data_IF_132515811547
#
_entry.id   IF_132515811547
#
_cell.length_a   1.000
_cell.length_b   1.000
_cell.length_c   1.000
_cell.angle_alpha   90.00
_cell.angle_beta   90.00
_cell.angle_gamma   90.00
#
_symmetry.space_group_name_H-M   'P 1'
#
loop_
_entity.id
_entity.type
_entity.pdbx_description
1 polymer ?
#
# COMPACT_ATOMS: atom_id res chain seq x y z
N UNK A 1 4.01 39.13 -1.81
CA UNK A 1 3.32 38.69 -3.17
C UNK A 1 1.86 37.65 -3.85
N UNK A 2 1.01 38.51 -4.60
CA UNK A 2 -0.04 37.94 -4.50
C UNK A 2 0.20 37.24 -5.94
N UNK A 3 -0.45 35.71 -5.79
CA UNK A 3 -0.92 34.41 -6.77
C UNK A 3 -1.63 34.97 -8.31
N UNK A 4 -0.93 35.08 -9.12
CA UNK A 4 -1.60 34.74 -10.51
C UNK A 4 -3.06 33.77 -10.38
N UNK A 5 -3.75 34.06 -11.13
CA UNK A 5 -4.68 33.64 -10.97
C UNK A 5 -4.64 31.77 -11.92
N UNK A 6 -3.16 31.76 -12.72
CA UNK A 6 -2.87 30.54 -13.13
C UNK A 6 -2.21 29.52 -12.65
N UNK A 7 -1.54 30.52 -11.59
CA UNK A 7 -0.96 29.97 -10.36
C UNK A 7 -1.50 29.48 -9.14
N UNK A 8 -3.02 30.15 -8.90
CA UNK A 8 -4.21 29.41 -7.97
C UNK A 8 -4.66 28.29 -8.45
N UNK A 9 -5.22 28.24 -10.26
CA UNK A 9 -5.49 26.86 -10.59
C UNK A 9 -4.50 25.90 -10.54
N UNK A 10 -3.26 26.12 -10.82
CA UNK A 10 -2.32 25.12 -10.24
C UNK A 10 -2.02 24.88 -8.98
N UNK A 11 -2.49 25.58 -7.99
CA UNK A 11 -2.32 25.24 -6.35
C UNK A 11 -3.34 24.05 -6.41
N UNK A 12 -4.57 24.50 -6.77
CA UNK A 12 -6.17 24.21 -6.46
C UNK A 12 -6.04 22.69 -7.24
N UNK A 13 -5.29 22.63 -7.98
CA UNK A 13 -5.30 21.49 -8.70
C UNK A 13 -4.10 20.01 -8.29
N UNK A 14 -2.75 20.80 -8.17
CA UNK A 14 -2.25 20.13 -7.45
C UNK A 14 -2.25 19.64 -5.74
N UNK A 15 -3.59 20.23 -5.20
CA UNK A 15 -3.72 20.24 -3.69
C UNK A 15 -5.12 19.21 -3.67
N UNK A 16 -5.36 19.07 -4.69
CA UNK A 16 -6.40 18.10 -4.92
C UNK A 16 -7.69 18.37 -3.94
N UNK A 17 -7.89 19.83 -3.07
CA UNK A 17 -8.30 19.98 -2.09
C UNK A 17 -7.87 19.88 -0.55
N UNK A 18 -7.01 19.52 -0.16
CA UNK A 18 -6.04 19.00 0.62
C UNK A 18 -5.24 20.42 1.06
N UNK A 19 -5.74 21.07 1.98
CA UNK A 19 -5.16 22.13 2.99
C UNK A 19 -3.72 22.16 3.24
N UNK A 20 -3.12 20.50 4.13
CA UNK A 20 -1.76 20.94 4.17
C UNK A 20 -1.19 20.99 2.81
N UNK A 21 -1.90 20.40 1.78
CA UNK A 21 -1.15 20.46 0.24
C UNK A 21 -1.37 22.17 -0.42
N UNK A 22 -1.74 22.87 0.02
CA UNK A 22 -1.84 24.36 -0.13
C UNK A 22 -1.11 24.86 0.61
N UNK A 23 -0.92 24.50 1.90
CA UNK A 23 -0.18 24.81 2.89
C UNK A 23 1.53 24.81 2.59
N UNK A 24 2.19 23.86 2.12
CA UNK A 24 3.33 23.11 1.53
C UNK A 24 3.21 24.20 0.74
N UNK A 25 2.62 24.06 -0.47
CA UNK A 25 2.71 24.85 -1.63
C UNK A 25 2.95 26.69 -1.79
N UNK A 26 2.16 27.29 -0.98
CA UNK A 26 2.38 28.56 -0.22
C UNK A 26 3.47 28.85 0.37
N UNK A 27 4.19 27.23 1.34
CA UNK A 27 5.57 27.73 2.26
C UNK A 27 6.51 27.50 1.02
N UNK A 28 6.63 26.64 -0.32
CA UNK A 28 7.54 26.56 -1.20
C UNK A 28 7.51 27.67 -1.87
N UNK A 29 6.08 28.34 -2.03
CA UNK A 29 5.91 29.44 -3.29
C UNK A 29 7.19 30.34 -2.85
N UNK A 30 6.33 30.95 -1.38
CA UNK A 30 7.29 32.11 -0.54
C UNK A 30 8.76 31.75 -0.24
N UNK A 31 9.26 30.89 -0.27
CA UNK A 31 10.51 30.86 -0.13
C UNK A 31 11.18 30.89 -1.32
N UNK A 32 10.64 30.85 -2.57
CA UNK A 32 11.35 30.31 -4.15
C UNK A 32 11.09 30.88 -5.22
N UNK A 33 9.72 31.66 -4.79
CA UNK A 33 8.80 32.87 -5.96
C UNK A 33 7.77 31.99 -6.69
N UNK A 34 8.34 30.09 -6.42
CA UNK A 34 7.47 28.99 -7.75
C UNK A 34 6.79 28.47 -6.89
N UNK A 35 5.58 27.93 -7.58
CA UNK A 35 4.88 26.59 -7.16
C UNK A 35 5.91 25.58 -7.27
N UNK A 36 5.85 24.74 -6.96
CA UNK A 36 6.35 23.11 -7.45
C UNK A 36 5.91 22.78 -8.33
N UNK A 37 6.66 22.45 -9.47
CA UNK A 37 6.08 22.28 -10.57
C UNK A 37 5.54 21.33 -11.41
N UNK A 38 5.69 19.93 -9.79
CA UNK A 38 5.82 18.30 -10.14
C UNK A 38 5.36 17.86 -8.76
N UNK A 39 4.06 17.03 -8.89
CA UNK A 39 3.95 16.41 -7.55
C UNK A 39 4.72 15.79 -7.01
N UNK A 40 5.43 15.51 -7.66
CA UNK A 40 6.62 14.63 -6.75
C UNK A 40 7.62 15.87 -5.56
N UNK A 41 7.45 16.70 -5.91
CA UNK A 41 7.85 17.99 -4.96
C UNK A 41 7.15 18.44 -3.86
N UNK A 42 5.93 18.00 -3.75
CA UNK A 42 4.87 18.03 -2.63
C UNK A 42 4.97 16.60 -1.62
N UNK A 43 4.81 15.95 -2.27
CA UNK A 43 5.41 14.07 -2.18
C UNK A 43 6.72 14.38 -0.99
N UNK A 44 7.74 15.00 -1.59
CA UNK A 44 8.79 15.02 -0.99
C UNK A 44 8.83 15.53 0.38
N UNK A 45 8.01 17.01 0.43
CA UNK A 45 8.07 18.15 1.20
C UNK A 45 7.12 17.55 2.38
N UNK A 46 6.18 16.53 1.72
CA UNK A 46 5.35 15.81 2.83
C UNK A 46 6.39 15.06 3.56
N UNK A 47 6.93 14.31 2.93
CA UNK A 47 7.70 13.11 3.43
C UNK A 47 8.70 13.93 4.93
N UNK A 48 9.19 14.91 4.12
CA UNK A 48 10.37 15.46 5.47
C UNK A 48 9.76 16.00 6.67
N UNK A 49 8.93 16.46 6.14
CA UNK A 49 7.77 17.24 7.56
C UNK A 49 7.05 16.25 8.71
N UNK A 50 6.28 14.81 7.62
CA UNK A 50 5.43 13.70 8.22
C UNK A 50 5.91 12.60 8.70
N UNK A 51 6.77 12.29 7.26
CA UNK A 51 7.71 10.42 7.87
C UNK A 51 8.86 10.96 8.28
N UNK A 52 9.60 12.11 8.13
CA UNK A 52 11.56 11.69 8.41
C UNK A 52 11.51 12.10 9.61
N UNK A 53 10.47 12.72 10.52
CA UNK A 53 10.86 13.15 11.92
C UNK A 53 10.52 11.92 13.07
N UNK A 54 9.70 10.97 12.27
CA UNK A 54 8.92 9.64 12.73
C UNK A 54 10.17 8.62 13.40
N UNK A 55 10.19 8.17 14.57
CA UNK A 55 11.22 6.97 14.48
C UNK A 55 10.85 5.93 13.61
N UNK A 56 12.23 5.20 13.70
CA UNK A 56 12.28 4.02 12.26
C UNK A 56 11.08 3.31 12.72
N UNK A 57 10.88 2.75 13.25
CA UNK A 57 10.02 1.52 13.98
C UNK A 57 8.63 2.35 13.26
N UNK A 58 8.41 3.33 13.29
CA UNK A 58 6.66 4.04 13.38
C UNK A 58 6.74 4.52 11.47
N UNK A 59 8.26 4.87 10.86
CA UNK A 59 7.95 4.88 9.52
C UNK A 59 7.90 3.33 8.89
N UNK A 60 8.42 2.79 9.43
CA UNK A 60 8.33 1.02 8.96
C UNK A 60 6.91 0.47 9.49
N UNK A 61 6.08 0.76 10.12
CA UNK A 61 4.67 0.63 10.45
C UNK A 61 4.00 1.34 9.16
N UNK A 62 4.11 2.58 9.01
CA UNK A 62 3.11 3.27 7.97
C UNK A 62 3.52 2.78 6.76
N UNK A 63 4.62 2.82 6.25
CA UNK A 63 5.41 1.91 5.19
C UNK A 63 4.46 0.42 4.68
N UNK A 64 4.47 -0.45 5.75
CA UNK A 64 3.78 -1.60 5.63
C UNK A 64 2.40 -1.61 5.22
N UNK A 65 1.28 -0.60 6.72
CA UNK A 65 0.14 -0.25 6.35
C UNK A 65 0.00 0.34 4.67
N UNK A 66 0.68 0.99 4.30
CA UNK A 66 0.48 1.75 3.27
C UNK A 66 -0.17 0.98 1.78
N UNK A 67 0.16 -0.27 2.47
CA UNK A 67 0.18 -1.36 0.94
C UNK A 67 -1.23 -1.04 0.99
N UNK A 68 -2.55 -1.23 2.02
CA UNK A 68 -3.75 -1.16 2.12
C UNK A 68 -4.70 -0.27 1.63
N UNK A 69 -5.48 -0.35 1.42
CA UNK A 69 -6.82 0.87 1.43
C UNK A 69 -7.26 0.74 2.35
N UNK A 70 -7.63 0.17 3.32
CA UNK A 70 -8.18 0.25 4.88
C UNK A 70 -7.81 -1.34 5.29
N UNK A 71 -7.68 -1.04 6.45
CA UNK A 71 -7.34 -1.89 7.84
C UNK A 71 -7.90 -1.84 9.09
N UNK A 72 -7.77 -2.93 9.91
CA UNK A 72 -8.49 -3.25 11.17
C UNK A 72 -6.90 -3.12 11.92
N UNK A 73 -7.02 -3.21 13.41
CA UNK A 73 -5.86 -3.11 14.23
C UNK A 73 -5.61 -4.62 13.92
N UNK A 74 -6.79 -5.77 13.90
CA UNK A 74 -6.12 -7.25 13.81
C UNK A 74 -5.13 -7.18 12.63
N UNK A 75 -5.46 -6.71 11.59
CA UNK A 75 -4.92 -6.98 9.88
C UNK A 75 -3.45 -6.07 10.44
N UNK A 76 -3.37 -5.24 11.01
CA UNK A 76 -2.01 -4.68 11.16
C UNK A 76 -1.35 -4.92 12.29
N UNK A 77 -1.95 -5.67 13.13
CA UNK A 77 -0.92 -6.31 14.36
C UNK A 77 -0.64 -7.83 13.22
N UNK A 78 -1.36 -8.73 12.55
CA UNK A 78 -1.22 -9.10 12.19
C UNK A 78 0.07 -9.35 10.82
N UNK A 79 0.01 -8.27 10.31
CA UNK A 79 1.09 -8.08 9.27
C UNK A 79 2.22 -7.40 9.74
N UNK A 80 2.56 -6.86 10.60
CA UNK A 80 3.40 -6.46 11.32
C UNK A 80 4.11 -7.14 12.88
N UNK A 81 3.06 -7.87 12.90
CA UNK A 81 3.78 -8.63 14.20
C UNK A 81 3.84 -7.87 15.30
N UNK A 82 3.28 -6.75 15.34
CA UNK A 82 3.10 -5.37 16.61
C UNK A 82 2.54 -5.82 17.48
N UNK A 83 2.47 -5.62 19.02
CA UNK A 83 1.41 -5.84 20.17
C UNK A 83 1.02 -4.23 20.17
N UNK A 84 1.34 -3.19 19.80
CA UNK A 84 1.32 -1.84 20.16
C UNK A 84 0.59 -1.13 19.10
N UNK A 85 -0.04 -1.93 18.21
CA UNK A 85 -0.86 -1.10 17.13
C UNK A 85 -1.80 0.09 17.53
N UNK A 86 -2.53 -0.53 18.64
CA UNK A 86 -3.47 0.31 19.34
C UNK A 86 -3.05 1.70 19.61
N UNK A 87 -1.54 1.33 20.22
CA UNK A 87 -1.13 2.49 20.84
C UNK A 87 -1.01 3.58 19.33
N UNK A 88 -0.16 2.77 18.78
CA UNK A 88 0.42 3.41 17.29
C UNK A 88 -0.44 4.14 16.81
N UNK A 89 -1.94 3.54 16.20
CA UNK A 89 -3.19 4.31 15.75
C UNK A 89 -3.58 5.28 16.45
N UNK A 90 -4.13 5.41 17.60
CA UNK A 90 -4.55 6.30 18.37
C UNK A 90 -3.60 7.36 18.96
N UNK A 91 -1.97 7.13 18.49
CA UNK A 91 -1.46 8.46 18.42
C UNK A 91 -1.35 9.11 17.08
N UNK A 92 -1.62 8.51 15.96
CA UNK A 92 -1.91 8.53 14.79
C UNK A 92 -3.20 9.44 14.28
N UNK A 93 -4.03 8.76 15.03
CA UNK A 93 -5.47 10.04 14.64
C UNK A 93 -4.95 10.84 15.42
N UNK A 94 -5.22 11.09 16.68
CA UNK A 94 -4.83 12.33 17.50
C UNK A 94 -4.22 13.57 16.50
N UNK A 95 -2.99 12.86 16.70
CA UNK A 95 -2.31 14.05 15.66
C UNK A 95 -2.63 14.44 15.01
N UNK A 96 -3.80 13.77 13.79
CA UNK A 96 -3.91 14.36 12.65
C UNK A 96 -3.03 13.89 11.65
N UNK A 97 -2.18 12.64 11.90
CA UNK A 97 -1.35 11.95 11.26
C UNK A 97 -1.70 11.35 9.59
N UNK A 98 -2.65 12.09 9.28
CA UNK A 98 -3.38 11.69 7.85
C UNK A 98 -3.97 10.06 8.36
N UNK A 99 -4.38 9.61 8.91
CA UNK A 99 -5.01 8.50 9.12
C UNK A 99 -6.17 8.82 9.79
N UNK A 100 -7.06 8.23 9.47
CA UNK A 100 -8.62 8.47 9.89
C UNK A 100 -9.35 7.05 10.01
N UNK A 101 -9.62 7.25 11.36
CA UNK A 101 -11.22 5.98 11.86
C UNK A 101 -12.16 6.00 11.69
N UNK A 102 -12.70 5.28 10.57
CA UNK A 102 -14.55 5.52 9.95
C UNK A 102 -14.97 5.10 10.77
N UNK A 103 -16.43 5.99 10.07
CA UNK A 103 -17.11 5.21 11.45
C UNK A 103 -17.93 4.53 12.20
N UNK A 104 -17.10 2.92 11.52
CA UNK A 104 -17.28 1.82 12.22
C UNK A 104 -16.29 1.55 13.53
N UNK A 105 -15.84 2.39 13.66
CA UNK A 105 -14.83 2.68 15.04
C UNK A 105 -13.43 1.47 14.90
N UNK A 106 -13.62 0.77 13.83
CA UNK A 106 -12.91 -0.08 13.76
C UNK A 106 -11.60 -0.11 12.47
N UNK A 107 -12.46 0.88 11.40
CA UNK A 107 -11.44 0.76 10.16
C UNK A 107 -10.91 1.90 9.95
N UNK A 108 -9.89 2.09 9.74
CA UNK A 108 -8.57 2.98 9.53
C UNK A 108 -8.01 3.15 8.22
N UNK A 109 -7.97 4.37 7.48
CA UNK A 109 -7.77 4.90 6.27
C UNK A 109 -6.45 5.19 6.34
N UNK A 110 -5.35 5.71 5.43
CA UNK A 110 -4.71 6.73 5.40
C UNK A 110 -5.00 8.12 4.29
N UNK A 111 -5.06 9.05 4.83
CA UNK A 111 -5.13 10.14 3.22
C UNK A 111 -3.74 9.71 2.42
N UNK A 112 -4.84 10.23 1.27
CA UNK A 112 -3.98 9.65 -0.33
C UNK A 112 -2.43 9.98 -0.26
N UNK A 113 -2.29 11.29 -0.14
CA UNK A 113 -0.74 11.69 0.46
C UNK A 113 -0.09 10.97 1.47
N UNK A 114 -0.66 10.55 2.19
CA UNK A 114 0.09 9.70 4.03
C UNK A 114 -0.07 8.29 2.94
N UNK A 115 -0.86 7.35 2.14
CA UNK A 115 -0.69 6.62 1.45
C UNK A 115 0.66 6.49 0.48
N UNK A 116 0.67 7.23 -0.80
CA UNK A 116 1.74 7.32 -1.53
C UNK A 116 3.06 7.36 -1.16
N UNK A 117 3.00 8.56 0.28
CA UNK A 117 4.29 8.45 0.69
C UNK A 117 4.79 6.79 1.84
N UNK A 118 3.38 6.46 1.83
CA UNK A 118 4.35 5.05 3.01
C UNK A 118 4.48 4.04 1.86
N UNK A 119 3.48 4.02 0.40
CA UNK A 119 4.10 3.41 -0.41
C UNK A 119 5.72 3.27 -0.99
N UNK A 120 6.11 5.08 -1.03
CA UNK A 120 6.63 5.07 -1.61
C UNK A 120 8.09 4.36 -0.73
N UNK A 121 8.07 5.19 0.66
CA UNK A 121 9.33 4.37 1.85
C UNK A 121 9.01 2.95 1.72
N UNK A 122 7.97 2.31 1.35
CA UNK A 122 7.88 1.32 1.58
C UNK A 122 8.73 0.53 0.11
N UNK A 123 9.03 1.14 -0.90
CA UNK A 123 9.58 0.69 -2.02
C UNK A 123 11.53 0.99 -1.51
N UNK A 124 11.85 1.64 -0.65
CA UNK A 124 12.83 2.08 -0.25
C UNK A 124 13.42 0.79 1.07
N UNK A 125 12.72 -0.01 1.13
CA UNK A 125 13.21 -1.38 2.41
C UNK A 125 13.73 -2.39 1.30
N UNK A 126 14.56 -3.12 2.35
CA UNK A 126 15.44 -3.74 1.60
C UNK A 126 14.28 -5.28 1.18
N UNK A 127 14.54 -5.96 0.12
CA UNK A 127 13.94 -7.07 -0.54
C UNK A 127 13.45 -8.28 0.42
N UNK A 128 14.21 -8.17 1.21
CA UNK A 128 14.12 -9.16 2.66
C UNK A 128 12.32 -8.97 3.72
N UNK A 129 12.89 -7.63 3.57
CA UNK A 129 11.44 -7.10 4.16
C UNK A 129 10.11 -6.88 3.32
N UNK A 130 10.52 -6.22 2.33
CA UNK A 130 9.03 -6.13 1.38
C UNK A 130 8.84 -7.73 1.20
N UNK A 131 9.60 -8.76 0.94
CA UNK A 131 9.11 -10.33 0.55
C UNK A 131 8.61 -10.33 2.42
N UNK A 132 9.03 -9.91 3.21
CA UNK A 132 8.27 -10.06 4.25
C UNK A 132 6.85 -9.78 4.18
N UNK A 133 6.60 -8.97 4.10
CA UNK A 133 5.51 -8.48 4.62
C UNK A 133 4.53 -8.63 3.16
N UNK A 134 4.82 -8.78 2.54
CA UNK A 134 4.11 -9.23 0.79
C UNK A 134 3.28 -10.83 1.44
N UNK A 135 4.46 -11.50 1.84
CA UNK A 135 3.50 -12.81 2.56
C UNK A 135 2.62 -13.12 3.60
N UNK A 136 3.00 -11.55 4.37
CA UNK A 136 1.73 -11.57 5.23
C UNK A 136 0.77 -11.14 4.94
N UNK A 137 0.74 -10.54 3.77
CA UNK A 137 -0.71 -9.68 3.00
C UNK A 137 -0.88 -11.15 2.46
N UNK A 138 -0.56 -11.95 1.86
CA UNK A 138 -1.05 -12.89 1.01
C UNK A 138 -1.79 -13.74 1.84
N UNK A 139 -1.40 -14.13 3.03
CA UNK A 139 -1.39 -15.02 4.38
C UNK A 139 -2.48 -14.28 4.88
N UNK A 140 -3.06 -12.92 4.93
CA UNK A 140 -3.93 -12.45 5.49
C UNK A 140 -5.53 -12.80 4.49
N UNK A 141 -5.04 -12.38 3.76
CA UNK A 141 -6.36 -12.00 2.18
C UNK A 141 -6.39 -13.33 2.21
N UNK A 142 -5.48 -14.56 1.87
CA UNK A 142 -6.06 -15.95 2.00
C UNK A 142 -6.95 -16.96 3.06
N UNK A 143 -6.49 -16.29 4.43
CA UNK A 143 -6.96 -16.77 5.61
C UNK A 143 -8.57 -15.79 5.34
N UNK A 144 -8.94 -14.68 5.15
CA UNK A 144 -9.94 -14.26 5.21
C UNK A 144 -10.68 -14.40 3.93
N UNK A 145 -10.22 -15.44 2.62
CA UNK A 145 -11.21 -15.29 1.39
C UNK A 145 -11.00 -14.74 0.26
N UNK A 146 -10.26 -13.56 0.72
CA UNK A 146 -10.10 -12.27 -0.50
C UNK A 146 -8.85 -12.80 -1.51
N UNK A 147 -9.21 -14.08 -2.49
CA UNK A 147 -8.08 -14.43 -2.99
C UNK A 147 -7.54 -13.60 -3.45
N UNK A 148 -8.09 -13.11 -4.89
CA UNK A 148 -7.29 -11.92 -5.83
C UNK A 148 -7.04 -10.84 -4.89
N UNK A 149 -6.41 -10.19 -3.91
CA UNK A 149 -5.88 -9.55 -3.02
C UNK A 149 -4.50 -10.32 -2.44
N UNK A 150 -4.70 -12.03 -2.05
CA UNK A 150 -4.07 -12.78 -1.91
C UNK A 150 -2.94 -12.76 -2.90
N UNK A 151 -2.97 -13.27 -4.10
CA UNK A 151 -2.63 -13.61 -5.41
C UNK A 151 -2.28 -12.37 -5.57
N UNK A 152 -2.63 -11.13 -5.67
CA UNK A 152 -1.50 -10.15 -6.30
C UNK A 152 -0.27 -9.88 -4.91
N UNK A 153 -0.46 -10.18 -3.82
CA UNK A 153 0.07 -10.11 -2.62
C UNK A 153 1.50 -10.80 -3.16
N UNK A 154 1.20 -12.39 -2.94
CA UNK A 154 1.96 -13.49 -3.14
C UNK A 154 2.88 -13.29 -4.95
N UNK A 155 2.12 -13.09 -5.82
CA UNK A 155 2.95 -12.39 -7.27
C UNK A 155 4.17 -11.66 -6.89
N UNK A 156 3.75 -10.43 -6.20
CA UNK A 156 4.85 -9.72 -5.95
C UNK A 156 5.94 -10.31 -4.67
N UNK A 157 5.52 -11.12 -4.30
CA UNK A 157 7.21 -11.89 -3.54
C UNK A 157 7.38 -13.33 -4.26
N UNK A 158 6.48 -13.34 -5.41
CA UNK A 158 7.17 -14.75 -6.22
C UNK A 158 6.66 -15.78 -5.70
N UNK A 159 6.30 -16.13 -4.64
CA UNK A 159 5.66 -17.25 -4.09
C UNK A 159 4.65 -18.35 -4.79
N UNK A 160 5.03 -18.67 -5.78
CA UNK A 160 4.62 -19.82 -6.35
C UNK A 160 3.88 -21.02 -5.81
N UNK A 161 4.03 -21.35 -4.78
CA UNK A 161 3.46 -22.38 -4.18
C UNK A 161 2.16 -21.96 -3.38
N UNK A 162 2.32 -20.61 -2.81
CA UNK A 162 1.17 -19.80 -2.42
C UNK A 162 0.00 -19.33 -3.19
N UNK A 163 0.80 -19.11 -4.56
CA UNK A 163 -0.59 -19.02 -5.68
C UNK A 163 -1.27 -20.09 -6.18
N UNK A 164 -0.53 -21.30 -6.12
CA UNK A 164 -1.43 -22.61 -6.64
C UNK A 164 -2.12 -23.13 -5.68
N UNK A 165 -1.73 -22.86 -4.66
CA UNK A 165 -2.45 -23.32 -3.36
C UNK A 165 -3.98 -22.92 -2.95
N UNK A 166 -3.60 -21.02 -3.17
CA UNK A 166 -5.09 -19.99 -3.42
C UNK A 166 -5.71 -20.68 -4.54
N UNK A 167 -4.78 -20.62 -5.66
CA UNK A 167 -5.77 -21.28 -7.35
C UNK A 167 -6.53 -22.39 -6.76
N UNK A 168 -6.03 -23.71 -6.35
CA UNK A 168 -6.88 -24.85 -5.91
C UNK A 168 -7.75 -24.68 -4.91
N UNK A 169 -7.61 -23.71 -3.73
CA UNK A 169 -8.46 -23.64 -3.13
C UNK A 169 -9.97 -22.70 -3.78
N UNK A 170 -9.59 -21.99 -4.40
CA UNK A 170 -10.71 -20.86 -5.04
C UNK A 170 -11.04 -21.87 -6.01
N UNK A 171 -11.11 -23.54 -6.26
CA UNK A 171 -11.51 -24.11 -7.83
C UNK A 171 -11.86 -23.30 -8.67
N UNK A 172 -10.98 -22.68 -9.04
CA UNK A 172 -11.63 -21.51 -10.61
C UNK A 172 -12.19 -20.69 -10.74
N UNK A 173 -13.21 -20.55 -9.62
CA UNK A 173 -14.03 -19.25 -9.55
C UNK A 173 -13.11 -17.53 -10.26
N UNK A 174 -12.20 -17.99 -9.49
CA UNK A 174 -10.70 -16.20 -9.65
C UNK A 174 -10.85 -16.76 -11.05
N UNK A 175 -10.05 -17.47 -11.58
CA UNK A 175 -9.83 -17.45 -13.17
C UNK A 175 -10.84 -16.86 -13.99
N UNK A 176 -11.91 -16.86 -13.75
CA UNK A 176 -12.79 -15.62 -14.86
C UNK A 176 -12.55 -14.14 -14.20
N UNK A 177 -11.60 -14.02 -13.40
CA UNK A 177 -11.53 -12.44 -12.63
C UNK A 177 -9.62 -12.32 -13.41
N UNK A 178 -9.27 -13.30 -14.06
CA UNK A 178 -7.55 -13.22 -13.97
C UNK A 178 -7.42 -12.85 -15.27
N UNK A 179 -6.53 -12.20 -16.04
CA UNK A 179 -6.26 -11.87 -16.81
C UNK A 179 -5.05 -12.91 -17.89
N UNK A 180 -5.75 -13.73 -19.11
CA UNK A 180 -4.94 -14.79 -19.29
C UNK A 180 -3.59 -14.66 -19.08
N UNK A 181 -2.77 -13.26 -19.57
CA UNK A 181 -1.72 -12.57 -19.45
C UNK A 181 -0.94 -13.42 -17.98
N UNK A 182 -1.68 -12.83 -16.91
CA UNK A 182 -1.05 -12.84 -15.91
C UNK A 182 -1.54 -14.69 -15.49
N UNK A 183 -1.86 -15.94 -15.86
CA UNK A 183 -2.29 -17.01 -15.83
C UNK A 183 -0.66 -17.34 -16.44
N UNK A 184 -0.38 -16.75 -17.42
CA UNK A 184 0.75 -17.31 -18.10
C UNK A 184 2.15 -16.78 -17.81
N UNK A 185 2.28 -15.58 -17.07
CA UNK A 185 3.14 -15.50 -16.84
C UNK A 185 3.35 -16.13 -14.95
N UNK A 186 2.53 -16.67 -14.06
CA UNK A 186 2.42 -17.77 -13.22
C UNK A 186 3.11 -18.84 -13.90
N UNK A 187 2.77 -19.44 -14.81
CA UNK A 187 3.15 -20.91 -15.47
C UNK A 187 4.40 -20.66 -16.04
N UNK A 188 4.79 -19.95 -16.78
CA UNK A 188 6.08 -20.10 -17.40
C UNK A 188 7.35 -19.26 -16.27
N UNK A 189 6.75 -18.40 -15.10
CA UNK A 189 7.60 -18.69 -13.91
C UNK A 189 8.05 -19.19 -13.11
N UNK A 190 7.25 -20.69 -12.58
CA UNK A 190 6.61 -21.19 -11.65
C UNK A 190 7.94 -22.68 -11.88
N UNK A 191 8.85 -22.68 -10.83
CA UNK A 191 9.52 -23.93 -11.59
C UNK A 191 8.69 -25.39 -11.63
N UNK A 192 9.09 -26.52 -12.11
CA UNK A 192 8.38 -27.33 -12.52
C UNK A 192 8.24 -28.18 -11.09
N UNK A 193 8.94 -28.02 -10.35
CA UNK A 193 9.24 -28.91 -9.09
C UNK A 193 7.79 -28.69 -8.42
N UNK A 194 7.74 -27.20 -8.16
CA UNK A 194 6.53 -26.60 -7.59
C UNK A 194 5.34 -26.81 -8.69
N UNK A 195 4.83 -27.15 -9.55
CA UNK A 195 4.34 -27.27 -10.64
C UNK A 195 3.30 -28.76 -10.21
N UNK A 196 4.29 -29.69 -9.86
CA UNK A 196 4.31 -30.88 -9.89
C UNK A 196 3.63 -31.58 -8.42
N UNK A 197 3.67 -30.26 -7.78
CA UNK A 197 3.02 -30.40 -6.15
C UNK A 197 1.47 -29.97 -6.27
N UNK A 198 1.16 -29.15 -7.24
CA UNK A 198 -0.17 -28.71 -7.28
C UNK A 198 -0.88 -28.80 -8.66
N UNK A 199 -1.02 -30.22 -8.93
CA UNK A 199 -1.54 -30.49 -10.22
C UNK A 199 -3.40 -30.41 -10.46
N UNK A 200 -4.14 -30.43 -9.28
CA UNK A 200 -5.46 -29.67 -9.50
C UNK A 200 -5.24 -27.58 -9.72
N UNK A 201 -4.59 -27.64 -9.53
CA UNK A 201 -4.13 -25.98 -9.94
C UNK A 201 -3.46 -25.47 -11.70
N UNK A 202 -2.54 -26.76 -12.03
CA UNK A 202 -2.21 -26.67 -12.90
C UNK A 202 -3.90 -26.46 -14.19
N UNK A 203 -4.85 -27.54 -13.79
CA UNK A 203 -5.90 -28.15 -14.26
C UNK A 203 -6.12 -27.06 -14.94
N UNK A 204 -6.46 -26.15 -13.73
CA UNK A 204 -7.59 -24.69 -13.20
C UNK A 204 -7.10 -23.83 -14.15
N UNK A 205 -5.71 -23.55 -14.57
CA UNK A 205 -4.81 -23.02 -14.77
C UNK A 205 -5.22 -23.26 -16.89
N UNK A 206 -5.23 -24.24 -16.84
CA UNK A 206 -5.08 -24.51 -18.47
C UNK A 206 -6.95 -24.35 -18.95
N UNK A 207 -7.90 -23.99 -17.90
CA UNK A 207 -9.38 -24.20 -18.40
C UNK A 207 -9.32 -22.46 -18.96
#
# INVERSE_FOLDING_TARGET
>A
TSLTDSQLEQLLKSSEGWFAAVYLNLCSFSKSGELPGKTSDIYQMFSASMLNPLPEDRKEFLSAMGLADEFTEEMAEFITKREDVHQILKMLTRQNAFVTCLNDGQTYRFHHMMKECAFRAFRTLDDSRQAFYYERYGAWYEKHGAYIHALSAYRRNQNFAAILRVVQKDAGILLASLKPEEVLEVLNRCPVSVLKEYPLAILVLMR
#
